data_IF_429448694021
#
_entry.id   IF_429448694021
#
_cell.length_a   1.000
_cell.length_b   1.000
_cell.length_c   1.000
_cell.angle_alpha   90.00
_cell.angle_beta   90.00
_cell.angle_gamma   90.00
#
_symmetry.space_group_name_H-M   'P 1'
#
loop_
_entity.id
_entity.type
_entity.pdbx_description
1 polymer ?
#
# COMPACT_ATOMS: atom_id res chain seq x y z
N UNK A 1 7.06 -17.16 -3.08
CA UNK A 1 7.42 -17.63 -1.91
C UNK A 1 6.85 -16.86 -0.85
N UNK A 2 6.59 -17.86 0.39
CA UNK A 2 5.66 -17.47 1.31
C UNK A 2 6.37 -16.01 2.35
N UNK A 3 5.46 -15.16 3.17
CA UNK A 3 6.37 -13.80 3.46
C UNK A 3 7.36 -14.51 5.14
N UNK A 4 8.27 -13.86 5.05
CA UNK A 4 8.43 -14.04 6.52
C UNK A 4 7.89 -14.23 8.11
N UNK A 5 6.70 -14.80 7.66
CA UNK A 5 5.26 -14.62 8.73
C UNK A 5 5.23 -16.32 9.26
N UNK A 6 5.07 -16.58 10.97
CA UNK A 6 4.92 -17.73 11.35
C UNK A 6 3.51 -18.03 10.99
N UNK A 7 2.55 -17.11 11.10
CA UNK A 7 1.15 -17.56 10.42
C UNK A 7 0.98 -16.69 9.04
N UNK A 8 0.73 -17.55 8.10
CA UNK A 8 0.61 -17.15 6.73
C UNK A 8 -0.12 -18.06 6.23
N UNK A 9 -1.75 -17.67 5.35
CA UNK A 9 -2.40 -18.25 5.13
C UNK A 9 -2.80 -18.02 4.09
N UNK A 10 -3.23 -19.08 2.73
CA UNK A 10 -3.09 -18.76 1.35
C UNK A 10 -4.14 -18.51 1.17
N UNK A 11 -5.22 -17.35 0.48
CA UNK A 11 -6.21 -17.44 -0.29
C UNK A 11 -6.58 -17.53 -1.85
N UNK A 12 -5.53 -17.70 -2.78
CA UNK A 12 -6.09 -18.28 -3.65
C UNK A 12 -4.50 -17.67 -4.88
N UNK A 13 -4.36 -18.63 -5.85
CA UNK A 13 -2.82 -18.35 -6.61
C UNK A 13 -3.88 -18.68 -7.97
N UNK A 14 -3.99 -17.37 -8.53
CA UNK A 14 -4.16 -17.17 -9.82
C UNK A 14 -3.56 -16.67 -10.75
N UNK A 15 -3.71 -17.58 -11.90
CA UNK A 15 -2.73 -17.47 -13.45
C UNK A 15 -3.59 -16.48 -14.80
N UNK A 16 -2.47 -16.01 -15.14
CA UNK A 16 -3.40 -15.01 -16.51
C UNK A 16 -2.28 -14.69 -17.61
N UNK A 17 -2.59 -15.12 -18.90
CA UNK A 17 -1.67 -14.60 -19.93
C UNK A 17 -1.34 -13.35 -20.16
N UNK A 18 0.24 -13.10 -20.06
CA UNK A 18 0.66 -11.81 -20.30
C UNK A 18 1.18 -11.59 -21.90
N UNK A 19 1.41 -10.90 -22.65
CA UNK A 19 2.06 -10.64 -23.84
C UNK A 19 3.65 -9.78 -23.24
N UNK A 20 4.73 -9.96 -24.64
CA UNK A 20 5.67 -9.59 -24.13
C UNK A 20 5.77 -7.91 -24.05
N UNK A 21 6.14 -7.53 -23.10
CA UNK A 21 6.54 -6.17 -22.81
C UNK A 21 5.57 -5.57 -21.68
N UNK A 22 4.72 -6.45 -21.44
CA UNK A 22 3.58 -6.26 -20.42
C UNK A 22 4.15 -6.13 -18.92
N UNK A 23 5.21 -6.57 -18.51
CA UNK A 23 5.66 -5.98 -16.86
C UNK A 23 7.31 -6.05 -17.41
N UNK A 24 7.55 -4.60 -18.02
CA UNK A 24 8.39 -4.44 -17.79
C UNK A 24 8.99 -3.16 -16.41
N UNK A 25 9.80 -2.92 -15.74
CA UNK A 25 10.24 -2.51 -15.01
C UNK A 25 11.80 -1.35 -15.12
N UNK A 26 12.00 -0.66 -14.69
CA UNK A 26 13.77 -0.07 -14.20
C UNK A 26 14.17 -1.32 -13.42
N UNK A 27 13.86 -2.30 -13.29
CA UNK A 27 14.80 -3.45 -12.48
C UNK A 27 14.87 -4.32 -13.31
N UNK A 28 14.16 -4.31 -14.45
CA UNK A 28 13.97 -5.51 -15.48
C UNK A 28 15.07 -4.88 -16.83
N UNK A 29 14.46 -3.46 -17.31
CA UNK A 29 15.38 -2.89 -18.18
C UNK A 29 16.80 -2.47 -17.69
N UNK A 30 16.85 -2.29 -16.39
CA UNK A 30 18.50 -1.95 -15.98
C UNK A 30 18.69 -0.22 -16.28
N UNK A 31 18.23 0.69 -15.91
CA UNK A 31 18.50 2.13 -16.60
C UNK A 31 19.89 2.50 -16.19
N UNK A 32 20.56 3.11 -16.86
CA UNK A 32 21.82 4.05 -16.53
C UNK A 32 21.16 4.69 -15.17
N UNK A 33 22.06 4.90 -14.27
CA UNK A 33 21.35 6.00 -13.20
C UNK A 33 22.23 7.04 -12.77
N UNK A 34 22.03 8.25 -13.06
CA UNK A 34 22.39 9.50 -12.06
C UNK A 34 22.00 10.81 -11.43
N UNK A 35 22.60 11.18 -11.03
CA UNK A 35 21.96 12.61 -9.93
C UNK A 35 22.78 13.27 -9.57
N UNK A 36 22.08 14.52 -9.48
CA UNK A 36 22.90 15.87 -9.44
C UNK A 36 23.36 16.14 -7.90
N UNK A 37 22.77 15.36 -6.78
CA UNK A 37 23.47 15.19 -5.46
C UNK A 37 24.99 14.81 -5.50
N UNK A 38 25.58 14.98 -5.21
CA UNK A 38 26.92 14.43 -4.70
C UNK A 38 27.06 13.53 -3.55
N UNK A 39 27.60 11.97 -3.82
CA UNK A 39 27.74 11.48 -2.58
C UNK A 39 26.16 10.36 -2.51
N UNK A 40 24.82 10.48 -3.38
CA UNK A 40 23.81 10.28 -2.90
C UNK A 40 23.87 8.56 -3.61
N UNK A 41 23.51 7.77 -2.92
CA UNK A 41 23.60 6.32 -3.27
C UNK A 41 22.67 5.59 -4.62
N UNK A 42 22.74 6.15 -5.81
CA UNK A 42 21.35 6.66 -6.32
C UNK A 42 21.18 5.06 -6.69
N UNK A 43 21.47 3.81 -6.41
CA UNK A 43 21.27 2.82 -6.87
C UNK A 43 20.45 2.00 -5.94
N UNK A 44 20.34 2.78 -4.40
CA UNK A 44 19.51 2.68 -3.43
C UNK A 44 18.43 2.84 -3.48
N UNK A 45 17.88 3.79 -4.06
CA UNK A 45 16.71 3.89 -4.58
C UNK A 45 15.99 2.60 -5.12
N UNK A 46 16.26 1.78 -6.09
CA UNK A 46 15.80 1.25 -6.49
C UNK A 46 16.03 0.01 -6.20
N UNK A 47 16.51 -0.04 -5.11
CA UNK A 47 16.95 -1.91 -4.70
C UNK A 47 15.51 -2.35 -4.19
N UNK A 48 15.53 -3.69 -3.55
CA UNK A 48 14.68 -4.19 -3.14
C UNK A 48 14.65 -4.37 -1.72
N UNK A 49 15.38 -4.08 -1.04
CA UNK A 49 16.24 -3.84 0.33
C UNK A 49 15.46 -3.68 1.60
N UNK A 50 13.83 -2.88 1.25
CA UNK A 50 13.27 -2.75 1.71
C UNK A 50 14.25 -1.72 2.88
N UNK A 51 15.30 -0.78 2.87
CA UNK A 51 16.13 -0.01 3.30
C UNK A 51 15.73 1.55 2.10
N UNK A 52 15.38 2.62 3.33
CA UNK A 52 14.81 4.02 3.12
C UNK A 52 16.18 4.22 2.61
N UNK A 53 17.00 4.73 2.16
CA UNK A 53 18.14 5.81 1.49
C UNK A 53 17.20 7.55 2.28
N UNK A 54 18.31 8.28 2.47
CA UNK A 54 18.41 9.44 3.25
C UNK A 54 18.54 10.31 2.33
N UNK A 55 17.68 10.78 2.13
CA UNK A 55 18.26 12.21 0.70
C UNK A 55 18.27 13.51 1.97
N UNK A 56 19.73 14.33 2.08
CA UNK A 56 19.65 15.36 2.86
C UNK A 56 18.45 17.15 1.86
N UNK A 57 18.33 17.58 3.10
CA UNK A 57 17.30 18.70 2.66
C UNK A 57 18.23 19.65 1.64
N UNK A 58 17.86 20.24 0.45
CA UNK A 58 18.67 21.10 0.17
C UNK A 58 17.84 22.51 0.49
N UNK A 59 18.90 23.84 -0.63
CA UNK A 59 18.38 25.05 -0.36
C UNK A 59 17.00 25.40 -0.75
N UNK A 60 16.35 26.23 -0.34
CA UNK A 60 15.14 26.49 -0.83
C UNK A 60 14.95 26.90 -2.67
N UNK A 61 14.14 26.23 -3.71
CA UNK A 61 14.68 26.50 -4.98
C UNK A 61 15.46 25.13 -5.71
N UNK A 62 16.09 24.65 -4.88
CA UNK A 62 16.74 23.47 -5.58
C UNK A 62 16.34 22.04 -5.54
N UNK A 63 16.30 21.20 -6.44
CA UNK A 63 15.91 20.03 -6.55
C UNK A 63 17.18 18.85 -6.58
N UNK A 64 16.57 18.13 -6.17
CA UNK A 64 17.95 16.78 -6.27
C UNK A 64 16.73 15.95 -7.46
N UNK A 65 18.03 15.79 -8.22
CA UNK A 65 17.82 14.60 -9.76
C UNK A 65 17.60 13.51 -9.69
N UNK A 66 16.93 12.81 -9.57
CA UNK A 66 17.46 11.40 -9.88
C UNK A 66 16.93 10.61 -11.02
N UNK A 67 17.82 10.71 -12.22
CA UNK A 67 17.73 10.15 -13.88
C UNK A 67 17.84 8.92 -13.63
N UNK A 68 16.92 8.28 -14.62
CA UNK A 68 16.99 6.62 -15.59
C UNK A 68 17.31 7.15 -16.84
N UNK A 69 17.86 6.58 -17.63
CA UNK A 69 18.68 6.72 -19.16
C UNK A 69 18.22 4.85 -19.73
N UNK A 70 17.01 4.60 -19.83
CA UNK A 70 16.63 3.17 -20.65
C UNK A 70 17.30 2.93 -22.14
N UNK A 71 18.27 3.89 -22.57
CA UNK A 71 18.80 3.31 -23.60
C UNK A 71 18.23 3.59 -24.66
N UNK A 72 17.00 2.98 -24.75
CA UNK A 72 15.96 3.16 -25.74
C UNK A 72 14.65 3.81 -25.29
N UNK A 73 13.37 3.63 -25.78
CA UNK A 73 11.78 3.81 -25.33
C UNK A 73 11.32 3.01 -24.44
N UNK A 74 11.45 3.44 -23.22
CA UNK A 74 10.74 2.97 -22.29
C UNK A 74 8.96 3.02 -22.07
N UNK A 75 7.58 2.27 -22.08
CA UNK A 75 6.63 3.10 -21.78
C UNK A 75 6.23 2.91 -20.36
N UNK A 76 5.74 3.74 -19.64
CA UNK A 76 5.79 3.75 -18.06
C UNK A 76 4.37 4.31 -18.17
N UNK A 77 3.22 3.30 -17.02
CA UNK A 77 2.11 3.44 -16.62
C UNK A 77 1.86 3.65 -14.83
N UNK A 78 3.04 3.64 -14.37
CA UNK A 78 2.84 3.13 -12.86
C UNK A 78 4.44 3.59 -12.05
N UNK A 79 4.35 4.25 -11.06
CA UNK A 79 5.42 3.99 -10.23
C UNK A 79 4.87 3.90 -8.79
N UNK A 80 5.57 3.04 -7.99
CA UNK A 80 5.52 2.35 -6.97
C UNK A 80 7.10 3.29 -6.25
N UNK A 81 7.08 3.42 -4.70
CA UNK A 81 7.73 3.53 -3.92
C UNK A 81 7.68 3.64 -2.76
N UNK A 82 8.24 4.01 -2.06
CA UNK A 82 8.56 3.82 -0.18
C UNK A 82 9.25 4.67 0.36
N UNK A 83 8.38 5.74 1.36
CA UNK A 83 9.01 6.64 1.42
C UNK A 83 8.77 6.35 3.59
N UNK A 84 9.55 7.60 3.78
CA UNK A 84 9.77 7.50 5.35
C UNK A 84 8.59 7.98 6.15
N UNK A 85 7.98 7.95 6.97
CA UNK A 85 6.81 8.71 7.60
C UNK A 85 7.64 9.66 8.20
N UNK A 86 7.38 10.68 7.74
CA UNK A 86 7.61 12.01 8.25
C UNK A 86 7.18 12.40 9.99
N UNK A 87 7.88 12.44 10.81
CA UNK A 87 7.60 12.96 12.24
C UNK A 87 5.89 12.32 12.56
N UNK A 88 5.90 11.71 14.18
CA UNK A 88 5.19 11.72 14.63
C UNK A 88 3.80 12.78 14.55
N UNK A 89 2.88 13.25 13.23
CA UNK A 89 1.63 13.78 13.76
C UNK A 89 0.89 13.68 14.64
N UNK A 90 1.05 14.28 16.04
CA UNK A 90 0.28 14.07 17.12
C UNK A 90 -0.85 14.57 16.76
N UNK A 91 -2.02 13.82 15.84
CA UNK A 91 -3.31 14.56 15.56
C UNK A 91 -4.00 12.93 14.44
N UNK A 92 -4.56 11.68 15.44
CA UNK A 92 -5.34 11.23 14.76
C UNK A 92 -6.52 11.80 13.71
N UNK A 93 -6.41 12.24 12.36
CA UNK A 93 -7.14 12.58 11.27
C UNK A 93 -8.91 11.73 11.91
N UNK A 94 -9.37 12.61 13.23
CA UNK A 94 -11.13 11.85 12.99
C UNK A 94 -12.13 12.23 12.14
N UNK A 95 -12.04 11.50 10.97
CA UNK A 95 -13.04 12.02 9.64
C UNK A 95 -14.49 11.81 10.79
N UNK A 96 -14.31 13.18 10.49
CA UNK A 96 -16.41 13.50 11.39
C UNK A 96 -16.70 13.63 9.77
N UNK A 97 -17.45 12.16 9.24
CA UNK A 97 -18.70 12.08 8.22
C UNK A 97 -19.29 13.41 7.89
N UNK A 98 -19.28 14.35 6.67
CA UNK A 98 -20.13 14.99 6.18
C UNK A 98 -19.45 16.83 6.39
N UNK A 99 -17.96 16.74 7.36
CA UNK A 99 -17.37 18.16 6.98
C UNK A 99 -16.60 18.16 5.63
N UNK A 100 -16.54 19.08 5.04
CA UNK A 100 -15.17 19.73 4.13
C UNK A 100 -14.32 19.23 4.35
N UNK A 101 -13.23 19.08 3.35
CA UNK A 101 -11.92 18.79 3.63
C UNK A 101 -11.37 20.12 4.01
N UNK A 102 -11.63 21.04 3.56
CA UNK A 102 -10.94 22.49 3.87
C UNK A 102 -11.32 22.62 5.68
N UNK A 103 -12.19 21.98 6.07
CA UNK A 103 -12.50 22.83 7.58
C UNK A 103 -11.31 21.66 8.42
N UNK A 104 -10.29 20.92 8.25
CA UNK A 104 -10.00 19.71 8.31
C UNK A 104 -8.34 20.65 8.59
N UNK A 105 -7.98 21.07 7.45
CA UNK A 105 -6.62 21.88 7.47
C UNK A 105 -6.81 23.09 8.28
N UNK A 106 -7.54 23.31 8.61
CA UNK A 106 -7.83 24.94 9.50
C UNK A 106 -7.90 24.55 10.92
N UNK A 107 -8.26 23.11 11.18
CA UNK A 107 -7.83 22.77 12.84
C UNK A 107 -6.30 22.10 12.94
N UNK A 108 -5.38 22.23 12.14
CA UNK A 108 -4.30 21.69 12.46
C UNK A 108 -3.89 20.63 11.90
N UNK A 109 -4.34 19.88 10.65
CA UNK A 109 -4.18 18.80 9.79
C UNK A 109 -3.25 19.79 8.72
N UNK A 110 -1.68 19.98 8.91
CA UNK A 110 -0.98 20.05 7.51
C UNK A 110 -0.60 19.05 6.68
N UNK A 111 -1.84 19.73 5.34
CA UNK A 111 -1.37 18.69 3.89
C UNK A 111 0.50 18.73 3.83
N UNK A 112 1.02 18.09 4.17
CA UNK A 112 2.65 17.54 3.62
C UNK A 112 2.37 17.65 1.80
N UNK A 113 3.31 18.87 1.76
CA UNK A 113 4.32 19.03 0.50
C UNK A 113 4.33 17.39 -0.18
N UNK A 114 3.89 17.35 -1.75
CA UNK A 114 4.28 16.20 -2.18
C UNK A 114 6.26 16.08 -2.10
N UNK A 115 6.45 14.89 -2.05
CA UNK A 115 8.43 14.92 -2.40
C UNK A 115 9.13 15.26 -3.28
N UNK A 116 7.96 15.63 -4.75
CA UNK A 116 8.46 16.04 -6.24
C UNK A 116 7.67 15.75 -7.32
N UNK A 117 8.41 15.25 -8.03
CA UNK A 117 7.20 14.62 -9.58
C UNK A 117 7.92 13.36 -10.19
N UNK A 118 7.71 12.70 -11.14
CA UNK A 118 7.84 12.50 -12.10
C UNK A 118 7.83 12.72 -13.20
N UNK A 119 9.18 13.22 -14.01
CA UNK A 119 9.23 13.64 -15.45
C UNK A 119 9.55 12.55 -16.67
N UNK A 120 9.52 12.69 -17.39
CA UNK A 120 9.82 11.98 -18.70
C UNK A 120 10.25 13.03 -19.61
N UNK A 121 11.37 12.63 -20.67
CA UNK A 121 11.97 13.31 -21.38
C UNK A 121 12.33 12.26 -22.73
N UNK A 122 12.45 12.43 -24.26
CA UNK A 122 12.95 11.69 -25.35
C UNK A 122 14.25 12.83 -25.24
N UNK A 123 14.63 13.90 -25.40
CA UNK A 123 16.15 14.39 -25.35
C UNK A 123 16.89 14.11 -23.88
N UNK A 124 16.31 14.11 -23.08
CA UNK A 124 17.44 13.79 -22.19
C UNK A 124 17.72 15.44 -21.70
N UNK A 125 17.25 16.46 -21.82
CA UNK A 125 17.32 18.03 -21.68
C UNK A 125 15.86 18.36 -21.25
N UNK A 126 14.78 17.77 -22.34
CA UNK A 126 13.76 19.10 -22.20
C UNK A 126 12.50 17.99 -21.40
N UNK A 127 12.00 17.96 -19.97
CA UNK A 127 11.44 17.63 -19.41
C UNK A 127 10.11 17.51 -19.18
N UNK A 128 9.01 16.43 -19.05
CA UNK A 128 7.58 17.10 -18.71
C UNK A 128 7.28 16.41 -17.67
N UNK A 129 6.41 17.26 -16.82
CA UNK A 129 5.53 16.37 -15.56
C UNK A 129 5.01 14.75 -16.11
N UNK A 130 4.79 14.13 -15.57
CA UNK A 130 3.89 12.87 -15.65
C UNK A 130 3.16 12.71 -14.23
N UNK A 131 3.44 13.28 -13.15
CA UNK A 131 2.55 12.97 -12.00
C UNK A 131 3.57 13.61 -10.56
N UNK A 132 2.80 13.78 -9.84
CA UNK A 132 3.38 13.89 -8.26
C UNK A 132 3.38 12.66 -7.82
N UNK A 133 4.93 13.10 -6.90
CA UNK A 133 5.21 11.89 -5.73
C UNK A 133 4.39 12.47 -4.56
N UNK A 134 3.21 12.01 -4.00
CA UNK A 134 2.81 12.08 -2.77
C UNK A 134 3.29 11.29 -1.94
N UNK A 135 3.16 11.88 -0.77
CA UNK A 135 3.98 11.14 0.76
C UNK A 135 2.86 10.49 1.14
N UNK A 136 3.21 9.25 2.02
CA UNK A 136 2.58 8.43 3.00
C UNK A 136 2.13 8.88 4.40
N UNK A 137 1.04 9.36 4.45
CA UNK A 137 0.29 9.84 5.85
C UNK A 137 0.28 8.19 6.84
N UNK A 138 1.61 8.43 7.65
CA UNK A 138 1.28 7.64 8.41
C UNK A 138 0.07 7.34 9.46
N UNK A 139 -0.73 6.99 9.03
CA UNK A 139 -2.13 6.36 10.03
C UNK A 139 -1.37 5.17 11.22
N UNK A 140 -2.06 4.98 12.12
CA UNK A 140 -1.83 4.22 13.10
C UNK A 140 -1.80 2.55 12.60
N UNK A 141 -2.10 2.74 11.68
CA UNK A 141 -2.00 1.02 11.73
C UNK A 141 -1.00 0.35 10.67
N UNK A 142 0.21 0.61 11.29
CA UNK A 142 1.50 -0.41 10.73
C UNK A 142 2.49 0.37 9.93
N UNK A 143 3.78 -0.73 9.90
CA UNK A 143 4.91 -0.24 9.24
C UNK A 143 4.48 -0.08 7.17
N UNK A 144 3.72 -0.34 7.17
CA UNK A 144 3.19 0.67 5.47
C UNK A 144 3.42 1.68 4.96
N UNK A 145 4.32 2.08 4.17
CA UNK A 145 4.80 3.09 3.86
C UNK A 145 5.62 2.97 2.15
N UNK A 146 4.64 1.98 1.96
CA UNK A 146 4.71 1.83 -0.20
C UNK A 146 3.24 2.77 -0.77
N UNK A 147 3.76 3.57 -1.75
CA UNK A 147 2.51 4.07 -2.45
C UNK A 147 3.34 4.12 -4.14
N UNK A 148 1.70 3.69 -4.77
CA UNK A 148 1.67 3.63 -6.08
C UNK A 148 0.41 4.62 -6.19
N UNK A 149 1.44 5.00 -7.71
CA UNK A 149 0.35 6.56 -8.82
C UNK A 149 0.61 5.79 -9.84
N UNK A 150 -0.34 6.30 -10.50
CA UNK A 150 -0.86 5.30 -11.30
C UNK A 150 -1.22 6.75 -12.37
N UNK A 151 -1.06 6.36 -14.07
CA UNK A 151 -1.02 7.60 -14.82
C UNK A 151 -1.51 7.20 -16.38
N UNK A 152 -1.68 7.77 -17.24
CA UNK A 152 -1.92 7.66 -18.54
C UNK A 152 -0.28 6.81 -19.41
N UNK A 153 -0.37 5.96 -20.29
CA UNK A 153 1.16 5.62 -20.89
C UNK A 153 1.73 6.67 -20.96
N UNK A 154 2.67 6.71 -20.33
CA UNK A 154 4.09 7.77 -21.22
C UNK A 154 4.57 7.01 -21.54
N UNK A 155 5.70 7.35 -22.88
CA UNK A 155 6.73 6.94 -23.55
C UNK A 155 7.82 7.94 -23.50
N UNK A 156 9.26 7.41 -23.49
CA UNK A 156 10.18 8.54 -23.60
C UNK A 156 11.73 7.52 -22.93
N UNK A 157 12.53 8.06 -23.55
CA UNK A 157 14.09 7.34 -23.39
C UNK A 157 14.49 7.84 -21.74
N UNK A 158 13.96 8.65 -21.14
CA UNK A 158 14.73 9.21 -19.77
C UNK A 158 13.77 9.47 -19.26
N UNK A 159 13.83 9.32 -18.50
CA UNK A 159 13.03 9.72 -16.61
C UNK A 159 13.73 10.05 -15.76
N UNK A 160 13.01 11.18 -14.91
CA UNK A 160 13.52 12.02 -13.78
C UNK A 160 12.65 11.85 -12.74
N UNK A 161 12.88 11.32 -11.20
CA UNK A 161 12.37 11.81 -9.99
C UNK A 161 13.19 13.43 -9.68
N UNK A 162 12.15 14.41 -10.08
CA UNK A 162 12.51 15.85 -9.34
C UNK A 162 11.91 16.19 -8.28
N UNK A 163 12.86 16.36 -7.28
CA UNK A 163 12.89 15.78 -5.73
C UNK A 163 12.74 16.89 -5.27
N UNK A 164 11.66 17.56 -4.62
CA UNK A 164 11.79 18.83 -3.93
C UNK A 164 10.77 19.18 -2.71
N UNK A 165 10.81 20.29 -1.96
CA UNK A 165 9.58 20.31 -0.87
C UNK A 165 9.80 19.65 0.34
N UNK A 166 11.01 18.66 0.53
CA UNK A 166 10.60 18.00 1.60
C UNK A 166 10.40 18.52 3.01
N UNK A 167 10.39 20.16 3.41
CA UNK A 167 10.44 21.03 4.55
C UNK A 167 9.11 21.25 4.90
N UNK A 168 8.72 20.29 5.68
CA UNK A 168 7.71 20.96 6.43
C UNK A 168 8.08 21.98 7.48
N UNK A 169 7.83 22.97 7.85
CA UNK A 169 7.79 24.15 8.29
C UNK A 169 7.91 23.99 10.24
N UNK A 170 7.40 22.88 10.39
CA UNK A 170 7.66 22.74 11.72
C UNK A 170 8.93 21.44 12.46
N UNK A 171 9.86 21.10 10.80
CA UNK A 171 10.54 19.72 11.29
C UNK A 171 11.96 20.72 11.27
N UNK A 172 12.82 20.37 12.70
CA UNK A 172 13.80 20.78 12.96
C UNK A 172 14.95 19.99 12.00
N UNK A 173 14.47 18.99 11.22
CA UNK A 173 15.85 18.64 10.59
C UNK A 173 15.03 17.95 9.38
N UNK A 174 14.72 18.58 8.21
CA UNK A 174 13.88 18.00 7.10
C UNK A 174 14.80 17.10 6.28
N UNK A 175 14.16 15.56 6.84
CA UNK A 175 14.85 14.67 5.60
C UNK A 175 14.21 13.84 4.58
N UNK A 176 14.19 13.85 3.46
CA UNK A 176 13.27 12.98 2.76
C UNK A 176 13.98 11.51 2.64
N UNK A 177 13.25 10.21 3.13
CA UNK A 177 13.62 9.02 3.12
C UNK A 177 12.52 7.90 2.04
N UNK A 178 13.09 7.52 1.20
CA UNK A 178 13.06 7.33 -0.24
C UNK A 178 13.57 6.00 -0.92
N UNK A 179 12.86 4.93 -1.00
CA UNK A 179 13.34 3.73 -1.61
C UNK A 179 12.53 3.02 -2.39
N UNK A 180 12.80 1.53 -2.74
CA UNK A 180 11.95 0.62 -3.80
C UNK A 180 11.05 1.15 -4.62
N UNK A 181 11.63 1.95 -5.14
CA UNK A 181 11.20 2.92 -6.37
C UNK A 181 11.16 1.88 -7.72
N UNK A 182 10.39 1.82 -7.80
CA UNK A 182 9.81 0.83 -9.36
C UNK A 182 9.23 1.44 -10.48
N UNK A 183 9.43 2.39 -11.39
CA UNK A 183 8.80 2.55 -12.63
C UNK A 183 8.39 1.18 -13.77
N UNK A 184 7.21 1.36 -13.95
CA UNK A 184 6.55 0.12 -14.50
C UNK A 184 5.67 0.67 -15.85
N UNK A 185 6.20 -0.57 -16.63
CA UNK A 185 4.99 -0.77 -18.18
C UNK A 185 3.60 -1.38 -17.58
N UNK A 186 3.25 -1.80 -16.28
CA UNK A 186 2.25 -2.23 -16.27
C UNK A 186 0.92 -1.00 -15.40
N UNK A 187 -0.33 -1.24 -16.08
CA UNK A 187 -1.12 -0.49 -15.64
C UNK A 187 -1.68 -0.84 -14.01
N UNK A 188 -1.85 -0.28 -13.47
CA UNK A 188 -2.34 -0.66 -12.03
C UNK A 188 -3.40 0.08 -11.34
N UNK A 189 -4.06 0.16 -10.29
CA UNK A 189 -5.18 0.51 -9.80
C UNK A 189 -4.45 1.93 -9.07
N UNK A 190 -4.82 3.19 -9.13
CA UNK A 190 -4.29 3.80 -8.60
C UNK A 190 -4.45 3.78 -7.05
N UNK A 191 -3.20 4.39 -5.64
CA UNK A 191 -3.35 4.08 -4.77
C UNK A 191 -4.11 3.15 -4.17
N UNK A 192 -3.65 1.29 -4.44
CA UNK A 192 -4.36 0.23 -4.56
C UNK A 192 -3.71 -0.23 -3.19
N UNK A 193 -2.83 0.44 -2.38
CA UNK A 193 -2.74 -0.05 -1.24
C UNK A 193 -3.62 0.59 -0.07
N UNK A 194 -4.55 2.06 -0.60
CA UNK A 194 -5.24 2.25 -0.14
C UNK A 194 -6.52 1.48 0.09
N UNK A 195 -6.69 1.49 -0.81
CA UNK A 195 -8.45 0.59 -1.47
C UNK A 195 -8.05 -0.38 -0.86
N UNK A 196 -6.95 -1.36 -0.79
CA UNK A 196 -7.21 -2.74 0.22
C UNK A 196 -6.78 -2.70 1.60
N UNK A 197 -6.69 -1.13 1.96
CA UNK A 197 -7.36 -1.08 3.60
C UNK A 197 -5.69 -1.42 4.28
N UNK A 198 -4.52 -1.24 3.37
CA UNK A 198 -2.98 -1.29 3.92
C UNK A 198 -2.49 -0.15 4.80
N UNK A 199 -3.11 0.70 4.57
CA UNK A 199 -3.39 2.43 5.52
C UNK A 199 -4.54 3.01 5.51
N UNK A 200 -4.53 3.84 6.74
CA UNK A 200 -6.03 4.97 6.22
C UNK A 200 -5.11 5.77 5.75
N UNK A 201 -5.82 6.33 4.15
CA UNK A 201 -5.59 7.83 3.95
C UNK A 201 -7.03 8.01 3.84
N UNK A 202 -7.52 9.50 3.89
CA UNK A 202 -8.88 9.87 3.30
C UNK A 202 -9.27 9.55 2.28
N UNK A 203 -10.11 8.77 1.95
CA UNK A 203 -11.02 9.07 0.44
C UNK A 203 -10.80 9.78 -0.48
N UNK A 204 -9.60 9.94 -1.26
CA UNK A 204 -8.94 10.81 -2.54
C UNK A 204 -9.83 10.61 -3.85
N UNK A 205 -10.48 11.20 -4.20
CA UNK A 205 -11.25 10.90 -5.44
C UNK A 205 -10.12 9.81 -6.39
N UNK A 206 -10.46 8.79 -7.09
CA UNK A 206 -9.75 7.78 -8.02
C UNK A 206 -9.40 8.11 -9.13
N UNK A 207 -8.33 8.26 -9.25
CA UNK A 207 -7.01 9.32 -10.05
C UNK A 207 -6.95 7.51 -11.15
N UNK A 208 -7.74 6.34 -10.83
CA UNK A 208 -6.95 5.33 -11.77
C UNK A 208 -7.28 5.81 -13.35
N UNK A 209 -6.37 5.74 -14.27
CA UNK A 209 -6.88 6.00 -15.98
C UNK A 209 -7.82 4.72 -16.53
N UNK A 210 -7.97 5.08 -17.34
CA UNK A 210 -8.68 4.34 -18.31
C UNK A 210 -8.09 3.46 -18.84
N UNK A 211 -8.18 2.35 -18.86
CA UNK A 211 -6.94 0.98 -19.23
C UNK A 211 -8.07 0.40 -20.04
N UNK A 212 -7.04 0.16 -21.50
CA UNK A 212 -8.15 -1.24 -22.36
C UNK A 212 -7.10 -2.41 -23.69
N UNK A 213 -7.79 -3.24 -23.76
CA UNK A 213 -7.25 -4.09 -24.59
C UNK A 213 -6.31 -4.92 -23.43
N UNK A 214 -4.62 -4.66 -24.35
CA UNK A 214 -4.16 -5.63 -23.65
C UNK A 214 -2.86 -4.75 -22.37
N UNK A 215 -3.79 -3.54 -22.11
CA UNK A 215 -3.02 -2.85 -20.81
C UNK A 215 -3.95 -3.31 -19.38
N UNK A 216 -5.10 -4.01 -19.81
CA UNK A 216 -6.32 -4.94 -18.82
C UNK A 216 -5.85 -6.15 -18.45
N UNK A 217 -6.08 -6.98 -17.61
CA UNK A 217 -6.30 -8.50 -17.10
C UNK A 217 -7.63 -8.85 -17.94
N UNK A 218 -7.50 -9.76 -18.71
CA UNK A 218 -9.34 -10.36 -19.22
C UNK A 218 -9.50 -11.43 -18.21
N UNK A 219 -10.88 -11.29 -17.14
CA UNK A 219 -11.30 -11.58 -16.48
C UNK A 219 -11.65 -13.30 -16.76
N UNK A 220 -12.25 -13.62 -17.79
CA UNK A 220 -12.18 -14.73 -18.69
C UNK A 220 -10.96 -15.47 -18.55
N UNK A 221 -9.92 -14.72 -19.08
CA UNK A 221 -8.53 -15.58 -19.06
C UNK A 221 -7.84 -16.36 -17.88
N UNK A 222 -8.37 -15.71 -16.65
CA UNK A 222 -8.07 -16.08 -15.35
C UNK A 222 -8.12 -17.35 -14.77
N UNK A 223 -6.82 -17.84 -14.81
CA UNK A 223 -7.17 -19.28 -14.09
C UNK A 223 -6.77 -19.78 -12.82
N UNK A 224 -7.93 -20.28 -11.74
CA UNK A 224 -7.88 -20.27 -10.17
C UNK A 224 -6.94 -21.94 -10.02
N UNK A 225 -5.47 -21.69 -9.88
CA UNK A 225 -4.50 -22.27 -9.64
C UNK A 225 -4.53 -23.10 -7.82
N UNK A 226 -5.40 -22.46 -7.33
CA UNK A 226 -5.22 -22.56 -5.44
C UNK A 226 -5.55 -24.15 -5.63
N UNK A 227 -6.25 -25.22 -5.80
CA UNK A 227 -6.32 -26.63 -5.68
C UNK A 227 -5.08 -27.01 -5.97
N UNK A 228 -4.09 -26.49 -7.01
CA UNK A 228 -3.05 -27.07 -6.71
C UNK A 228 -1.74 -26.91 -6.74
N UNK A 229 -2.18 -25.84 -5.79
CA UNK A 229 -0.88 -25.72 -4.87
C UNK A 229 -1.14 -26.25 -3.49
N UNK A 230 0.46 -27.46 -3.72
CA UNK A 230 0.63 -28.29 -2.22
C UNK A 230 0.92 -27.23 -0.90
N UNK A 231 0.38 -28.18 0.62
CA UNK A 231 0.59 -26.96 1.51
C UNK A 231 2.13 -26.56 1.59
N UNK A 232 3.12 -26.97 1.00
CA UNK A 232 4.29 -26.90 1.05
C UNK A 232 4.89 -25.82 -0.15
N UNK A 233 3.37 -25.44 -0.43
CA UNK A 233 3.60 -24.76 -1.56
C UNK A 233 4.21 -24.30 -2.90
N UNK A 234 4.29 -26.20 -2.97
CA UNK A 234 4.66 -26.27 -4.63
C UNK A 234 3.29 -26.39 -5.48
N UNK A 235 3.84 -25.74 -6.86
CA UNK A 235 2.54 -25.39 -7.56
C UNK A 235 2.64 -26.82 -8.71
N UNK A 236 1.72 -27.23 -9.39
CA UNK A 236 2.00 -28.79 -10.28
C UNK A 236 0.78 -28.13 -11.06
N UNK A 237 1.11 -27.38 -12.18
CA UNK A 237 0.47 -27.19 -13.15
C UNK A 237 1.16 -27.33 -15.03
N UNK A 238 0.45 -27.40 -15.60
CA UNK A 238 1.10 -28.20 -17.01
C UNK A 238 0.26 -26.32 -17.69
N UNK A 239 1.62 -25.75 -17.96
CA UNK A 239 1.70 -24.30 -18.48
C UNK A 239 1.24 -24.47 -19.96
N UNK A 240 0.15 -23.82 -20.03
CA UNK A 240 -0.27 -23.51 -21.34
C UNK A 240 0.96 -22.51 -22.40
N UNK A 241 1.08 -22.57 -24.03
CA UNK A 241 1.65 -22.15 -24.57
C UNK A 241 1.44 -20.43 -24.29
N UNK A 242 3.48 -19.62 -24.28
CA UNK A 242 2.96 -18.46 -23.92
C UNK A 242 3.77 -17.90 -22.68
N UNK A 243 3.28 -16.75 -22.26
CA UNK A 243 4.19 -15.93 -20.94
C UNK A 243 2.94 -16.23 -20.52
N UNK A 244 3.27 -16.29 -18.78
CA UNK A 244 2.02 -16.04 -17.77
C UNK A 244 2.79 -15.61 -16.49
N UNK A 245 1.46 -14.91 -16.33
CA UNK A 245 1.48 -14.22 -14.71
C UNK A 245 1.08 -15.49 -13.75
N UNK A 246 1.58 -15.67 -12.58
CA UNK A 246 0.77 -16.41 -11.45
C UNK A 246 1.16 -15.72 -10.38
N UNK A 247 0.13 -14.88 -10.00
CA UNK A 247 0.24 -14.75 -8.36
C UNK A 247 -0.37 -15.41 -7.05
N UNK A 248 0.22 -15.54 -6.12
CA UNK A 248 -0.20 -16.12 -5.09
C UNK A 248 -0.91 -14.57 -3.81
N UNK A 249 -1.88 -15.13 -3.66
CA UNK A 249 -2.53 -14.43 -3.00
C UNK A 249 -2.02 -15.27 -1.19
N UNK A 250 -2.33 -14.47 -0.08
CA UNK A 250 -2.23 -15.20 1.31
C UNK A 250 -2.83 -13.93 2.46
N UNK A 251 -2.94 -14.42 3.38
CA UNK A 251 -2.98 -13.17 4.98
C UNK A 251 -1.94 -13.26 5.59
N UNK A 252 -1.82 -12.38 6.46
CA UNK A 252 -1.01 -12.52 7.69
C UNK A 252 -1.65 -11.65 8.97
N UNK A 253 -2.03 -12.27 10.29
CA UNK A 253 -1.78 -11.46 11.20
C UNK A 253 -1.34 -10.16 11.03
N UNK A 254 -2.02 -9.21 11.56
CA UNK A 254 -2.18 -7.82 11.63
C UNK A 254 -0.75 -7.43 12.53
N UNK A 255 -0.74 -8.07 13.23
CA UNK A 255 0.43 -7.69 14.60
C UNK A 255 -0.05 -6.66 15.92
N UNK A 256 -1.48 -6.16 14.85
CA UNK A 256 -1.40 -4.89 16.11
C UNK A 256 -2.11 -5.66 17.82
N UNK A 257 -1.61 -4.66 18.48
CA UNK A 257 -1.77 -5.21 20.05
C UNK A 257 -2.64 -4.02 20.83
N UNK A 258 -3.37 -4.40 21.65
CA UNK A 258 -4.22 -3.71 22.14
C UNK A 258 -3.13 -2.33 22.98
N UNK A 259 -3.99 -1.10 22.58
CA UNK A 259 -3.81 -0.24 23.25
C UNK A 259 -4.19 -0.04 24.56
N UNK A 260 -3.47 1.24 25.23
CA UNK A 260 -3.88 1.91 26.77
C UNK A 260 -4.06 0.34 27.91
N UNK A 261 -3.65 -0.72 27.23
CA UNK A 261 -3.24 -1.77 28.08
C UNK A 261 -2.11 -1.60 29.06
N UNK A 262 -2.17 -2.01 30.60
CA UNK A 262 -0.68 -2.15 31.27
C UNK A 262 0.01 -3.50 30.19
N UNK A 263 1.67 -2.96 30.56
CA UNK A 263 2.55 -3.58 29.80
C UNK A 263 2.24 -5.15 30.30
N UNK A 264 1.89 -5.67 31.68
CA UNK A 264 1.44 -7.33 31.43
C UNK A 264 0.32 -7.81 30.94
N UNK A 265 -0.82 -6.48 30.44
CA UNK A 265 -2.11 -7.03 29.87
C UNK A 265 -1.97 -7.13 28.36
N UNK A 266 -1.00 -6.97 27.24
CA UNK A 266 -0.35 -6.71 26.23
C UNK A 266 -1.17 -7.92 25.33
N UNK A 267 -1.58 -7.66 24.79
CA UNK A 267 -2.04 -8.78 23.47
C UNK A 267 -2.53 -8.60 22.25
N UNK A 268 -2.46 -9.17 21.62
CA UNK A 268 -3.18 -9.26 20.12
C UNK A 268 -4.39 -8.32 19.95
N UNK A 269 -4.53 -7.97 19.28
CA UNK A 269 -6.44 -7.52 19.04
C UNK A 269 -6.89 -8.37 18.57
N UNK A 270 -8.50 -8.41 18.73
CA UNK A 270 -9.35 -9.54 18.49
C UNK A 270 -9.19 -9.34 16.68
N UNK A 271 -9.76 -10.60 16.01
CA UNK A 271 -10.43 -10.19 14.80
C UNK A 271 -11.61 -10.27 14.90
N UNK A 272 -11.69 -8.62 13.77
CA UNK A 272 -13.12 -7.99 14.29
C UNK A 272 -14.11 -8.56 13.15
N UNK A 273 -13.57 -9.12 12.08
CA UNK A 273 -14.04 -10.10 11.18
C UNK A 273 -14.73 -11.46 11.48
N UNK A 274 -13.79 -11.77 12.53
CA UNK A 274 -14.22 -13.11 12.56
C UNK A 274 -15.38 -12.98 13.93
N UNK A 275 -16.57 -13.85 13.47
CA UNK A 275 -17.66 -13.89 14.73
C UNK A 275 -17.25 -14.84 15.71
N UNK A 276 -16.28 -15.60 15.60
CA UNK A 276 -15.66 -16.39 17.11
C UNK A 276 -14.89 -16.21 17.83
N UNK A 277 -14.01 -15.32 16.74
CA UNK A 277 -12.70 -14.18 17.88
C UNK A 277 -13.69 -13.56 18.39
N UNK A 278 -14.66 -12.62 18.20
CA UNK A 278 -15.91 -11.87 18.66
C UNK A 278 -16.36 -12.21 20.04
N UNK A 279 -17.55 -13.41 20.05
CA UNK A 279 -17.61 -14.28 21.04
C UNK A 279 -16.62 -14.62 21.55
N UNK A 280 -15.65 -15.06 21.43
CA UNK A 280 -14.09 -15.65 22.25
C UNK A 280 -14.09 -13.86 23.46
N UNK A 281 -14.05 -13.00 22.95
CA UNK A 281 -13.63 -11.63 23.26
C UNK A 281 -14.90 -11.31 24.52
N UNK A 282 -16.00 -11.36 23.67
CA UNK A 282 -17.44 -11.16 24.71
C UNK A 282 -17.18 -12.27 26.05
N UNK A 283 -17.23 -13.46 25.69
CA UNK A 283 -17.11 -14.37 26.75
C UNK A 283 -16.58 -14.87 28.02
N UNK A 284 -14.88 -13.96 27.17
CA UNK A 284 -13.91 -14.00 28.43
C UNK A 284 -13.83 -12.67 29.12
N UNK A 285 -14.71 -11.62 28.83
CA UNK A 285 -14.23 -10.20 29.00
C UNK A 285 -15.66 -9.84 30.13
N UNK A 286 -16.65 -9.28 28.39
CA UNK A 286 -17.64 -8.62 29.23
C UNK A 286 -18.77 -9.96 29.89
N UNK A 287 -19.16 -10.78 29.45
CA UNK A 287 -19.51 -11.82 30.06
C UNK A 287 -19.69 -11.92 31.65
N UNK A 288 -18.19 -11.59 31.89
CA UNK A 288 -17.67 -12.08 33.28
C UNK A 288 -18.50 -10.63 34.24
N UNK A 289 -18.26 -9.73 33.63
CA UNK A 289 -18.37 -8.49 34.49
C UNK A 289 -20.12 -8.46 34.11
N UNK A 290 -20.81 -9.01 33.06
CA UNK A 290 -22.30 -9.23 33.31
C UNK A 290 -22.78 -9.83 34.48
N UNK A 291 -22.15 -11.39 34.39
CA UNK A 291 -22.83 -12.40 35.21
C UNK A 291 -22.32 -11.36 36.55
N UNK A 292 -21.47 -11.17 37.23
CA UNK A 292 -21.24 -10.04 38.29
C UNK A 292 -22.26 -9.15 38.65
N UNK A 293 -22.00 -8.24 38.11
CA UNK A 293 -23.27 -7.76 37.95
C UNK A 293 -24.67 -7.68 38.12
N UNK A 294 -25.14 -8.79 37.04
CA UNK A 294 -26.59 -9.68 37.50
C UNK A 294 -26.39 -9.93 38.58
N UNK A 295 -25.88 -11.04 39.05
CA UNK A 295 -25.99 -12.03 41.11
C UNK A 295 -25.66 -10.47 41.81
N UNK A 296 -25.14 -9.65 41.34
CA UNK A 296 -25.25 -8.39 42.67
C UNK A 296 -26.45 -7.56 42.74
N UNK A 297 -27.67 -7.77 41.85
CA UNK A 297 -28.73 -7.22 41.41
C UNK A 297 -28.49 -6.03 41.00
N UNK A 298 -27.67 -5.97 40.23
CA UNK A 298 -27.14 -4.44 39.64
C UNK A 298 -27.15 -4.66 38.15
N UNK A 299 -28.08 -4.71 37.48
CA UNK A 299 -27.76 -5.28 35.42
C UNK A 299 -27.40 -4.01 34.90
N UNK A 300 -26.86 -4.23 34.03
CA UNK A 300 -26.17 -3.72 32.98
C UNK A 300 -27.36 -2.49 32.45
N UNK A 301 -27.57 -0.85 32.36
CA UNK A 301 -28.20 -0.51 31.72
C UNK A 301 -27.50 0.30 30.11
N UNK A 302 -26.18 0.16 29.99
CA UNK A 302 -25.59 0.21 28.62
C UNK A 302 -24.32 0.25 28.48
N UNK A 303 -24.25 -0.26 27.40
CA UNK A 303 -22.57 -0.38 26.95
C UNK A 303 -22.44 0.74 25.42
N UNK A 304 -21.17 1.44 25.78
CA UNK A 304 -20.48 2.45 24.82
C UNK A 304 -19.45 1.79 24.05
N UNK A 305 -19.10 1.86 23.05
CA UNK A 305 -18.38 1.50 22.17
C UNK A 305 -17.77 2.45 21.48
N UNK A 306 -16.69 3.01 21.52
CA UNK A 306 -15.88 3.98 20.85
C UNK A 306 -14.86 3.60 19.53
N UNK A 307 -13.80 4.33 19.16
CA UNK A 307 -13.11 4.23 17.78
C UNK A 307 -12.83 2.97 18.36
N UNK A 308 -11.93 2.35 16.67
CA UNK A 308 -11.11 1.18 16.87
C UNK A 308 -9.91 2.02 16.41
N UNK A 309 -8.92 2.01 17.48
CA UNK A 309 -7.45 2.56 16.98
C UNK A 309 -6.34 1.46 16.81
N UNK A 310 -6.58 0.13 16.49
CA UNK A 310 -5.78 -0.76 16.42
C UNK A 310 -5.13 -1.47 14.72
N UNK A 311 -5.65 -0.39 13.96
CA UNK A 311 -5.50 -0.25 12.92
C UNK A 311 -6.02 -0.78 11.77
N UNK A 312 -5.97 -1.12 10.65
CA UNK A 312 -6.53 -1.88 9.84
C UNK A 312 -6.70 -3.22 9.44
N UNK A 313 -7.78 -3.70 9.00
CA UNK A 313 -8.08 -5.38 8.88
C UNK A 313 -8.91 -5.41 7.52
N UNK A 314 -8.50 -6.42 6.96
CA UNK A 314 -9.21 -6.68 5.38
C UNK A 314 -9.26 -7.78 5.06
N UNK A 315 -9.12 -8.94 5.97
CA UNK A 315 -9.54 -9.94 5.83
C UNK A 315 -9.33 -11.53 6.73
N UNK A 316 -9.89 -12.35 6.96
CA UNK A 316 -10.13 -13.16 7.76
C UNK A 316 -10.58 -14.50 7.34
N UNK A 317 -10.40 -15.59 7.74
CA UNK A 317 -10.85 -17.07 7.61
C UNK A 317 -12.58 -17.10 7.05
N UNK A 318 -12.49 -17.09 6.04
CA UNK A 318 -13.49 -17.39 5.14
C UNK A 318 -14.79 -16.40 4.99
N UNK A 319 -13.33 -15.48 4.64
CA UNK A 319 -14.00 -13.97 4.09
C UNK A 319 -14.88 -13.62 2.87
N UNK A 320 -14.25 -14.81 2.28
CA UNK A 320 -14.67 -14.97 0.70
C UNK A 320 -16.05 -15.11 0.53
N UNK A 321 -16.18 -16.40 1.15
CA UNK A 321 -17.58 -17.14 1.33
C UNK A 321 -18.74 -15.66 1.60
N UNK A 322 -18.86 -15.09 2.74
CA UNK A 322 -19.52 -13.84 3.29
C UNK A 322 -19.43 -13.14 2.15
N UNK A 323 -18.54 -12.90 1.62
CA UNK A 323 -18.30 -11.55 0.29
C UNK A 323 -19.18 -12.21 -0.52
N UNK A 324 -18.90 -13.72 -1.28
CA UNK A 324 -19.81 -14.28 -2.12
C UNK A 324 -21.44 -14.21 -1.96
N UNK A 325 -21.90 -14.63 -0.82
CA UNK A 325 -23.33 -14.45 -0.03
C UNK A 325 -23.81 -12.98 -0.26
N UNK A 326 -22.85 -11.85 -0.15
CA UNK A 326 -23.42 -10.47 -0.02
C UNK A 326 -23.54 -9.51 -0.92
N UNK A 327 -22.14 -10.32 -1.76
CA UNK A 327 -22.33 -9.18 -3.12
C UNK A 327 -22.45 -9.71 -4.36
N UNK A 328 -22.91 -11.94 -4.46
CA UNK A 328 -23.39 -11.98 -5.54
C UNK A 328 -21.95 -12.79 -6.62
N UNK A 329 -21.03 -12.14 -6.05
CA UNK A 329 -19.76 -12.93 -7.41
C UNK A 329 -18.37 -12.91 -6.49
N UNK A 330 -17.44 -13.80 -6.94
CA UNK A 330 -16.28 -14.34 -5.99
C UNK A 330 -15.14 -13.08 -6.29
N UNK A 331 -14.50 -12.84 -5.26
CA UNK A 331 -13.88 -11.65 -4.91
C UNK A 331 -12.19 -12.10 -5.36
N UNK A 332 -12.04 -13.23 -5.91
CA UNK A 332 -10.77 -13.94 -6.05
C UNK A 332 -10.01 -13.48 -7.47
N UNK A 333 -11.35 -13.50 -8.31
CA UNK A 333 -11.01 -12.73 -9.73
C UNK A 333 -10.56 -10.94 -9.16
N UNK A 334 -11.18 -10.72 -8.26
CA UNK A 334 -10.96 -9.22 -8.10
C UNK A 334 -9.82 -8.74 -6.94
N UNK A 335 -8.96 -9.73 -7.32
CA UNK A 335 -7.72 -9.34 -6.12
C UNK A 335 -6.39 -9.39 -7.19
N UNK A 336 -6.44 -9.62 -8.59
CA UNK A 336 -5.65 -8.90 -9.59
C UNK A 336 -5.72 -7.50 -9.80
#
# INVERSE_FOLDING_TARGET
PKPDSKSFSDVAVLAFPIHKGFYETNQTRNPKLSTNLAGLPVESLFGKSRKLTTIPPQEPGHSVFVNLDFGDDFIARSITYRVGTRGKSRGGAMNVPGKPTEKFVAQGFIEQPDLGQLEVSEDGINYQKVCDLKPVYSAASGNWNQKTVSFPAVKGRYFRLNLHDWCHPKDKKPQMYLGDVVLSSRAKADKWEEKAGLYSEYVLPDETPEYSGEEVINPEQVIDLTARMSKDGELQWDVPEGEWMVLRFGHVPTGGVTKHSRANMKGLECDKLSAVAAKAQFDNYFKLILDTLNAAGCPLKGLTMDSQEAGSQNWTAGYEKEFLQRRGYDIHLSLI
#
